data_IF_599008978801
#
_entry.id   IF_599008978801
#
_cell.length_a   1.000
_cell.length_b   1.000
_cell.length_c   1.000
_cell.angle_alpha   90.00
_cell.angle_beta   90.00
_cell.angle_gamma   90.00
#
_symmetry.space_group_name_H-M   'P 1'
#
loop_
_entity.id
_entity.type
_entity.pdbx_description
1 polymer ?
#
# COMPACT_ATOMS: atom_id res chain seq x y z
N UNK A 1 17.02 -7.46 -3.02
CA UNK A 1 16.60 -7.08 -4.39
C UNK A 1 16.41 -5.36 -4.58
N UNK A 2 16.33 -5.19 -5.85
CA UNK A 2 15.97 -3.25 -5.87
C UNK A 2 14.48 -2.79 -5.54
N UNK A 3 13.87 -3.91 -5.64
CA UNK A 3 12.22 -3.24 -5.38
C UNK A 3 11.51 -3.74 -3.98
N UNK A 4 12.84 -4.06 -2.88
CA UNK A 4 12.61 -4.20 -1.44
C UNK A 4 13.12 -2.95 -0.91
N UNK A 5 14.15 -3.10 -1.68
CA UNK A 5 15.07 -1.69 -0.75
C UNK A 5 14.40 -0.17 -0.96
N UNK A 6 13.84 -0.13 -2.61
CA UNK A 6 13.21 1.02 -3.04
C UNK A 6 11.83 1.15 -2.55
N UNK A 7 10.98 0.19 -1.78
CA UNK A 7 9.99 -0.12 -0.76
C UNK A 7 9.91 0.32 0.73
N UNK A 8 11.40 -0.23 1.12
CA UNK A 8 11.56 0.58 2.60
C UNK A 8 12.61 1.31 2.50
N UNK A 9 12.92 2.23 1.76
CA UNK A 9 13.36 3.87 1.61
C UNK A 9 12.38 4.22 1.59
N UNK A 10 10.53 3.95 0.95
CA UNK A 10 9.25 4.83 1.27
C UNK A 10 8.95 5.15 1.91
N UNK A 11 8.44 3.74 2.90
CA UNK A 11 8.44 3.49 4.01
C UNK A 11 9.03 4.16 5.13
N UNK A 12 10.50 4.47 5.34
CA UNK A 12 11.17 5.52 6.35
C UNK A 12 10.88 7.09 5.60
N UNK A 13 10.65 7.30 4.79
CA UNK A 13 10.22 8.57 4.09
C UNK A 13 9.18 9.05 4.47
N UNK A 14 7.94 7.90 4.19
CA UNK A 14 6.67 8.27 4.88
C UNK A 14 6.49 9.01 6.20
N UNK A 15 7.10 8.36 7.13
CA UNK A 15 7.13 8.32 8.60
C UNK A 15 7.34 9.88 8.48
N UNK A 16 8.54 10.70 8.15
CA UNK A 16 8.76 11.65 8.23
C UNK A 16 7.76 13.03 7.54
N UNK A 17 6.68 12.29 6.67
CA UNK A 17 5.48 13.27 6.11
C UNK A 17 4.63 13.18 6.54
N UNK A 18 4.09 12.13 8.32
CA UNK A 18 2.84 11.50 8.64
C UNK A 18 1.43 11.19 7.69
N UNK A 19 2.08 10.40 6.92
CA UNK A 19 1.27 9.46 5.90
C UNK A 19 1.16 8.00 6.66
N UNK A 20 0.43 7.60 6.99
CA UNK A 20 0.05 6.19 7.85
C UNK A 20 -0.30 5.32 6.68
N UNK A 21 -0.87 4.97 5.71
CA UNK A 21 -1.19 4.56 4.68
C UNK A 21 -1.02 4.72 3.79
N UNK A 22 -0.84 3.61 3.13
CA UNK A 22 -0.52 3.51 1.65
C UNK A 22 -1.38 2.62 0.85
N UNK A 23 -2.19 2.57 0.01
CA UNK A 23 -3.02 2.26 -0.99
C UNK A 23 -2.58 2.00 -2.22
N UNK A 24 -2.41 0.48 -3.11
CA UNK A 24 -2.54 0.12 -4.56
C UNK A 24 -3.13 -0.73 -4.69
N UNK A 25 -3.35 -0.77 -6.14
CA UNK A 25 -3.97 -1.86 -6.96
C UNK A 25 -2.74 -2.36 -7.33
N UNK A 26 -2.93 -4.11 -7.07
CA UNK A 26 -2.07 -4.97 -7.80
C UNK A 26 -2.91 -5.79 -8.42
N UNK A 27 -1.99 -5.73 -9.42
CA UNK A 27 -2.21 -7.08 -10.64
C UNK A 27 -1.66 -8.66 -10.01
N UNK A 28 -2.33 -9.51 -10.59
CA UNK A 28 -1.93 -11.23 -9.84
C UNK A 28 -0.14 -11.66 -9.88
N UNK A 29 0.44 -10.75 -10.54
CA UNK A 29 1.83 -10.88 -10.47
C UNK A 29 2.72 -9.66 -9.66
N UNK A 30 2.03 -8.80 -9.42
CA UNK A 30 2.47 -7.75 -7.88
C UNK A 30 1.92 -8.23 -6.91
N UNK A 31 0.75 -8.57 -6.70
CA UNK A 31 -0.08 -9.42 -5.05
C UNK A 31 1.14 -10.58 -4.33
N UNK A 32 2.31 -11.07 -4.65
CA UNK A 32 3.05 -12.00 -3.93
C UNK A 32 4.01 -10.83 -3.78
N UNK A 33 4.94 -9.67 -4.36
CA UNK A 33 5.60 -8.40 -3.85
C UNK A 33 5.13 -7.56 -2.96
N UNK A 34 3.82 -7.50 -3.03
CA UNK A 34 3.48 -6.85 -1.96
C UNK A 34 2.80 -7.04 -0.86
N UNK A 35 2.64 -9.07 -0.66
CA UNK A 35 2.26 -9.16 0.06
C UNK A 35 3.80 -9.30 1.33
N UNK A 36 4.86 -9.39 0.36
CA UNK A 36 5.82 -9.69 1.21
C UNK A 36 6.88 -8.01 1.84
N UNK A 37 6.00 -7.08 1.09
CA UNK A 37 6.33 -6.07 1.45
C UNK A 37 5.57 -5.32 2.58
N UNK A 38 4.54 -6.58 3.75
CA UNK A 38 3.68 -6.11 4.70
C UNK A 38 2.19 -5.70 4.15
N UNK A 39 1.81 -5.73 2.88
CA UNK A 39 0.72 -4.89 2.44
C UNK A 39 -0.47 -6.65 2.63
N UNK A 40 -2.12 -5.74 2.88
CA UNK A 40 -3.08 -6.81 3.35
C UNK A 40 -3.96 -6.69 2.11
N UNK A 41 -5.01 -7.23 1.74
CA UNK A 41 -6.57 -7.60 1.19
C UNK A 41 -7.65 -6.77 1.80
N UNK A 42 -7.09 -6.96 3.33
CA UNK A 42 -7.62 -6.13 4.54
C UNK A 42 -7.71 -4.50 4.39
N UNK A 43 -8.93 -3.84 4.13
CA UNK A 43 -8.66 -2.56 3.90
C UNK A 43 -9.36 -1.93 5.52
N UNK A 44 -8.08 -1.39 6.11
CA UNK A 44 -8.93 -0.70 7.61
C UNK A 44 -8.98 0.67 6.94
N UNK A 45 -8.74 1.55 6.20
CA UNK A 45 -8.94 3.22 6.06
C UNK A 45 -10.77 3.21 5.59
N UNK A 46 -11.38 3.62 5.95
CA UNK A 46 -12.41 4.13 5.58
C UNK A 46 -12.73 4.55 3.65
N UNK A 47 -13.20 4.03 3.06
CA UNK A 47 -13.63 4.02 1.69
C UNK A 47 -13.65 5.94 1.49
N UNK A 48 -14.51 6.59 2.50
CA UNK A 48 -14.58 8.04 2.33
C UNK A 48 -13.18 8.74 2.05
N UNK A 49 -12.30 8.39 2.51
CA UNK A 49 -10.44 8.39 2.15
C UNK A 49 -10.15 8.75 1.27
N UNK A 50 -10.28 7.55 0.63
CA UNK A 50 -9.94 7.38 -1.10
C UNK A 50 -10.45 6.87 -2.48
N UNK A 51 -11.75 7.28 -2.09
CA UNK A 51 -12.98 6.87 -3.37
C UNK A 51 -12.99 8.01 -3.48
N UNK A 52 -12.49 7.97 -5.23
CA UNK A 52 -12.60 9.46 -6.07
C UNK A 52 -11.30 9.86 -5.89
N UNK A 53 -10.65 9.60 -5.33
CA UNK A 53 -9.35 9.94 -5.23
C UNK A 53 -8.03 9.24 -5.74
N UNK A 54 -8.48 7.56 -5.61
CA UNK A 54 -7.21 6.85 -6.43
C UNK A 54 -8.68 6.27 -7.53
N UNK A 55 -8.05 5.57 -8.59
CA UNK A 55 -8.58 5.36 -9.72
C UNK A 55 -8.70 3.69 -9.62
N UNK A 56 -9.92 3.24 -9.75
CA UNK A 56 -10.15 1.88 -9.64
C UNK A 56 -9.77 1.12 -11.10
N UNK A 57 -9.58 0.23 -10.45
CA UNK A 57 -8.47 -1.14 -11.94
C UNK A 57 -9.30 -2.12 -12.07
N UNK A 58 -9.80 -2.60 -12.55
CA UNK A 58 -10.29 -3.65 -13.00
C UNK A 58 -9.48 -4.68 -13.67
N UNK A 59 -9.56 -5.81 -12.91
CA UNK A 59 -8.29 -7.01 -12.65
C UNK A 59 -7.38 -7.06 -12.08
N UNK A 60 -7.35 -5.80 -10.84
CA UNK A 60 -6.76 -5.48 -9.67
C UNK A 60 -7.11 -5.51 -8.36
N UNK A 61 -6.09 -5.96 -7.49
CA UNK A 61 -6.99 -5.70 -6.33
C UNK A 61 -5.94 -4.96 -5.31
N UNK A 62 -7.36 -4.21 -4.74
CA UNK A 62 -6.56 -3.15 -3.86
C UNK A 62 -6.13 -3.74 -2.52
N UNK A 63 -5.20 -3.29 -2.04
CA UNK A 63 -4.21 -3.62 -1.01
C UNK A 63 -3.89 -2.72 -0.37
N UNK A 64 -3.80 -2.55 1.19
CA UNK A 64 -3.29 -1.90 1.73
C UNK A 64 -1.71 -2.01 2.71
N UNK A 65 -1.04 -1.11 2.99
CA UNK A 65 -0.05 -1.45 4.15
C UNK A 65 -0.57 -0.13 4.93
N UNK A 66 -0.38 -0.33 6.26
CA UNK A 66 -0.84 0.85 7.97
C UNK A 66 0.56 0.31 8.80
N UNK A 67 1.16 1.64 8.63
CA UNK A 67 2.22 1.79 9.25
C UNK A 67 1.37 2.06 11.06
N UNK A 68 2.09 0.80 12.11
CA UNK A 68 1.39 1.43 13.28
C UNK A 68 2.28 1.84 13.76
N UNK A 69 1.43 2.86 14.45
CA UNK A 69 2.07 4.43 15.53
C UNK A 69 2.57 3.58 16.95
N UNK A 70 3.42 3.46 17.27
CA UNK A 70 4.54 3.33 18.49
C UNK A 70 3.51 4.19 19.59
#
# INVERSE_FOLDING_TARGET
GYGTHLMNHLKEYHIKHNILYFLTYADEYAIGYFKKQGFSKDIKVPKSRYLGYIKDYEGATLMEYHQEAD
#
